data_IF_100240898418
#
_entry.id   IF_100240898418
#
_cell.length_a   1.000
_cell.length_b   1.000
_cell.length_c   1.000
_cell.angle_alpha   90.00
_cell.angle_beta   90.00
_cell.angle_gamma   90.00
#
_symmetry.space_group_name_H-M   'P 1'
#
loop_
_entity.id
_entity.type
_entity.pdbx_description
1 polymer ?
#
# COMPACT_ATOMS: atom_id res chain seq x y z
N UNK A 1 -9.23 -11.50 -21.18
CA UNK A 1 -9.37 -11.56 -19.41
C UNK A 1 -9.70 -10.29 -18.73
N UNK A 2 -10.34 -10.22 -17.59
CA UNK A 2 -11.07 -9.09 -17.14
C UNK A 2 -9.48 -9.00 -16.33
N UNK A 3 -9.26 -7.50 -15.88
CA UNK A 3 -8.16 -6.61 -15.17
C UNK A 3 -8.89 -6.23 -14.31
N UNK A 4 -7.95 -5.98 -13.14
CA UNK A 4 -9.24 -4.83 -11.43
C UNK A 4 -7.83 -3.64 -12.30
N UNK A 5 -8.30 -2.25 -12.76
CA UNK A 5 -7.88 -1.09 -12.50
C UNK A 5 -6.98 -0.40 -11.55
N UNK A 6 -6.31 -0.17 -11.21
CA UNK A 6 -5.92 1.08 -10.23
C UNK A 6 -6.87 2.36 -10.64
N UNK A 7 -7.21 2.49 -11.61
CA UNK A 7 -8.47 3.59 -12.09
C UNK A 7 -9.82 3.07 -11.04
N UNK A 8 -10.06 1.62 -11.46
CA UNK A 8 -11.44 0.91 -11.03
C UNK A 8 -11.19 1.62 -9.13
N UNK A 9 -10.03 1.07 -8.55
CA UNK A 9 -9.80 1.06 -7.12
C UNK A 9 -10.45 2.57 -6.79
N UNK A 10 -9.73 3.47 -6.94
CA UNK A 10 -10.03 4.69 -6.88
C UNK A 10 -11.82 5.08 -6.42
N UNK A 11 -12.03 5.76 -5.62
CA UNK A 11 -13.09 5.62 -5.09
C UNK A 11 -13.81 5.05 -4.29
N UNK A 12 -12.86 3.74 -4.30
CA UNK A 12 -13.66 2.64 -3.68
C UNK A 12 -13.40 2.48 -1.68
N UNK A 13 -14.41 2.52 -1.09
CA UNK A 13 -14.60 2.47 0.29
C UNK A 13 -13.42 0.79 0.82
N UNK A 14 -12.70 0.95 1.64
CA UNK A 14 -11.89 -0.22 2.73
C UNK A 14 -12.63 -0.36 3.54
N UNK A 15 -13.03 -1.89 3.44
CA UNK A 15 -13.62 -2.14 4.23
C UNK A 15 -13.31 -3.29 5.43
N UNK A 16 -12.18 -3.39 5.47
CA UNK A 16 -11.00 -4.00 6.13
C UNK A 16 -9.18 -4.13 5.83
N UNK A 17 -8.72 -4.05 6.69
CA UNK A 17 -7.08 -4.52 6.30
C UNK A 17 -6.61 -5.32 7.07
N UNK A 18 -5.87 -6.37 6.38
CA UNK A 18 -5.00 -7.50 7.41
C UNK A 18 -4.19 -7.30 7.18
N UNK A 19 -2.66 -8.13 7.65
CA UNK A 19 -1.55 -7.60 7.52
C UNK A 19 -0.63 -9.05 7.27
N UNK A 20 0.09 -9.60 6.46
CA UNK A 20 0.90 -10.93 6.92
C UNK A 20 2.55 -10.47 7.12
N UNK A 21 2.70 -10.66 8.67
CA UNK A 21 4.17 -10.25 9.02
C UNK A 21 5.04 -11.81 9.38
N UNK A 22 6.26 -11.72 8.65
CA UNK A 22 7.39 -13.22 8.68
C UNK A 22 8.35 -11.83 9.45
N UNK A 23 8.60 -12.56 10.64
CA UNK A 23 9.72 -11.87 11.43
C UNK A 23 11.19 -12.43 10.41
N UNK A 24 11.07 -13.38 10.14
CA UNK A 24 12.56 -14.03 9.54
C UNK A 24 12.07 -15.12 8.36
N UNK A 25 12.22 -14.23 7.32
CA UNK A 25 11.52 -14.92 5.94
C UNK A 25 12.98 -16.26 4.67
N UNK A 26 12.32 -16.93 4.05
CA UNK A 26 13.47 -17.67 3.46
C UNK A 26 14.43 -17.20 3.15
N UNK A 27 14.40 -15.92 2.85
CA UNK A 27 15.71 -15.27 2.49
C UNK A 27 16.58 -14.40 3.67
N UNK A 28 16.21 -14.81 5.05
CA UNK A 28 16.97 -13.98 6.23
C UNK A 28 16.62 -12.36 6.18
N UNK A 29 15.22 -12.33 6.06
CA UNK A 29 14.85 -10.82 5.85
C UNK A 29 13.51 -10.73 6.46
N UNK A 30 12.72 -9.74 7.35
CA UNK A 30 11.95 -9.62 7.92
C UNK A 30 10.94 -9.24 6.81
N UNK A 31 9.25 -9.50 6.53
CA UNK A 31 8.59 -9.23 5.67
C UNK A 31 7.09 -8.99 5.80
N UNK A 32 6.88 -8.00 5.82
CA UNK A 32 5.21 -7.10 6.00
C UNK A 32 4.75 -6.68 4.95
N UNK A 33 3.55 -7.60 4.83
CA UNK A 33 2.52 -6.96 3.79
C UNK A 33 1.17 -6.73 3.95
N UNK A 34 0.66 -6.03 3.85
CA UNK A 34 -1.12 -5.46 4.20
C UNK A 34 -1.80 -5.77 2.67
N UNK A 35 -3.18 -6.32 3.34
CA UNK A 35 -3.92 -6.79 2.36
C UNK A 35 -5.40 -6.10 2.35
N UNK A 36 -6.23 -5.63 1.48
CA UNK A 36 -7.23 -4.45 1.71
C UNK A 36 -8.21 -4.90 1.03
N UNK A 37 -9.26 -5.53 1.89
CA UNK A 37 -11.01 -5.88 1.43
C UNK A 37 -11.26 -4.36 0.84
N UNK A 38 -11.83 -4.41 -0.26
CA UNK A 38 -12.64 -3.31 -0.43
C UNK A 38 -14.29 -3.21 -0.94
N UNK A 39 -14.70 -2.42 -0.92
CA UNK A 39 -16.70 -2.47 -0.49
C UNK A 39 -17.09 -3.08 -2.28
N UNK A 40 -16.22 -3.05 -3.00
CA UNK A 40 -16.85 -4.07 -4.21
C UNK A 40 -16.73 -5.79 -4.15
N UNK A 41 -15.75 -5.61 -2.18
CA UNK A 41 -15.34 -7.08 -2.84
C UNK A 41 -14.14 -7.52 -2.61
N UNK A 42 -13.84 -7.19 -3.78
CA UNK A 42 -12.27 -7.04 -3.65
C UNK A 42 -11.06 -7.17 -2.79
N UNK A 43 -9.84 -8.08 -3.57
CA UNK A 43 -8.70 -7.98 -1.99
C UNK A 43 -7.93 -7.25 -2.49
N UNK A 44 -6.55 -6.51 -2.92
CA UNK A 44 -5.71 -5.76 -2.67
C UNK A 44 -4.12 -6.17 -1.88
N UNK A 45 -3.05 -5.98 -2.65
CA UNK A 45 -2.02 -5.59 -1.56
C UNK A 45 -1.89 -3.83 -1.87
N UNK A 46 -0.99 -3.39 -1.46
CA UNK A 46 -0.48 -1.89 -1.87
C UNK A 46 0.77 -2.20 -3.24
N UNK A 47 0.40 -1.50 -4.45
CA UNK A 47 0.69 -1.69 -5.78
C UNK A 47 2.46 -0.81 -5.51
N UNK A 48 3.41 -1.58 -5.81
CA UNK A 48 5.17 -0.56 -6.32
C UNK A 48 4.96 -0.34 -7.86
N UNK A 49 4.05 -0.51 -8.35
CA UNK A 49 4.01 -0.23 -9.99
C UNK A 49 3.20 0.91 -10.28
N UNK A 50 2.88 1.72 -11.24
CA UNK A 50 2.27 2.75 -11.82
C UNK A 50 1.59 2.19 -12.79
N UNK A 51 1.32 0.99 -13.01
CA UNK A 51 0.54 0.48 -14.46
C UNK A 51 -1.04 0.28 -13.98
N UNK A 52 -1.71 0.92 -15.26
CA UNK A 52 -3.27 0.87 -14.75
C UNK A 52 -3.58 -0.17 -14.69
N UNK A 53 -3.33 -0.97 -15.41
CA UNK A 53 -3.31 -3.12 -15.53
C UNK A 53 -2.61 -3.38 -14.09
N UNK A 54 -3.67 -3.11 -13.45
CA UNK A 54 -3.05 -4.15 -11.61
C UNK A 54 -2.94 -5.21 -11.43
N UNK A 55 -4.16 -6.14 -12.16
CA UNK A 55 -4.38 -7.55 -11.18
C UNK A 55 -5.73 -8.24 -12.42
N UNK A 56 -4.42 -9.34 -12.77
CA UNK A 56 -5.07 -10.14 -13.58
C UNK A 56 -6.69 -10.99 -12.96
N UNK A 57 -7.79 -10.96 -13.28
CA UNK A 57 -8.60 -11.21 -12.65
C UNK A 57 -8.62 -13.09 -12.62
N UNK A 58 -7.93 -13.83 -12.88
CA UNK A 58 -7.79 -15.31 -12.89
C UNK A 58 -8.25 -15.82 -11.52
N UNK A 59 -8.73 -17.08 -11.44
CA UNK A 59 -9.17 -17.67 -10.04
C UNK A 59 -7.70 -17.65 -9.42
N UNK A 60 -6.80 -18.00 -10.02
CA UNK A 60 -5.68 -17.88 -8.90
C UNK A 60 -5.10 -17.37 -8.23
N UNK A 61 -5.24 -16.05 -9.10
CA UNK A 61 -5.01 -14.85 -8.38
C UNK A 61 -5.86 -14.64 -7.30
N UNK A 62 -7.68 -14.43 -7.42
CA UNK A 62 -8.41 -14.34 -6.64
C UNK A 62 -8.51 -15.31 -5.22
N UNK A 63 -7.53 -16.32 -5.35
CA UNK A 63 -7.29 -17.35 -4.34
C UNK A 63 -6.28 -17.01 -4.07
N UNK A 64 -5.04 -16.54 -4.18
CA UNK A 64 -4.22 -15.89 -3.56
C UNK A 64 -3.98 -14.78 -2.68
N UNK A 65 -4.68 -13.91 -3.10
CA UNK A 65 -5.28 -12.78 -2.25
C UNK A 65 -5.99 -13.04 -1.21
N UNK A 66 -6.95 -13.99 -1.87
CA UNK A 66 -8.31 -14.55 -0.29
C UNK A 66 -7.51 -15.27 0.71
N UNK A 67 -6.85 -16.05 -0.15
CA UNK A 67 -5.93 -17.13 1.25
C UNK A 67 -5.36 -15.80 1.76
N UNK A 68 -4.09 -14.71 1.74
CA UNK A 68 -3.03 -14.10 2.19
C UNK A 68 -4.34 -13.18 3.20
N UNK A 69 -5.24 -12.59 2.83
CA UNK A 69 -6.40 -11.90 3.68
C UNK A 69 -6.71 -12.89 4.91
N UNK A 70 -7.55 -14.02 4.59
CA UNK A 70 -7.94 -14.47 5.54
C UNK A 70 -6.99 -15.54 6.36
N UNK A 71 -6.18 -15.46 6.16
CA UNK A 71 -4.55 -16.13 7.22
C UNK A 71 -4.15 -14.91 7.55
N UNK A 72 -4.54 -13.95 7.28
CA UNK A 72 -3.20 -12.25 7.95
C UNK A 72 -3.94 -11.93 9.42
N UNK A 73 -3.11 -11.27 10.02
CA UNK A 73 -3.65 -10.58 11.04
C UNK A 73 -4.16 -9.71 11.11
N UNK A 74 -5.43 -9.34 11.79
CA UNK A 74 -6.34 -7.89 12.05
C UNK A 74 -6.00 -7.62 13.26
N UNK A 75 -5.08 -7.52 14.03
CA UNK A 75 -4.71 -7.15 15.41
C UNK A 75 -3.63 -5.61 15.09
N UNK A 76 -4.36 -4.76 14.38
CA UNK A 76 -4.23 -3.46 14.18
C UNK A 76 -4.31 -2.81 15.30
N UNK A 77 -3.44 -1.65 15.62
CA UNK A 77 -3.85 -0.66 16.86
C UNK A 77 -5.08 0.11 16.67
N UNK A 78 -6.01 -0.05 17.52
CA UNK A 78 -7.24 0.06 17.25
C UNK A 78 -7.99 1.60 16.92
N UNK A 79 -7.06 2.70 16.99
CA UNK A 79 -6.37 4.15 16.80
C UNK A 79 -6.23 4.01 15.17
N UNK A 80 -5.59 3.31 14.77
CA UNK A 80 -4.79 3.49 13.24
C UNK A 80 -6.33 3.03 12.26
N UNK A 81 -6.93 1.64 12.92
CA UNK A 81 -8.30 1.31 11.94
C UNK A 81 -9.14 1.94 12.29
N UNK A 82 -9.61 3.00 12.90
CA UNK A 82 -10.21 4.28 12.90
C UNK A 82 -10.17 5.18 11.81
N UNK A 83 -8.88 5.33 11.81
CA UNK A 83 -8.56 6.43 10.24
C UNK A 83 -8.45 5.33 8.68
N UNK A 84 -8.67 4.16 9.00
CA UNK A 84 -8.61 3.62 7.76
C UNK A 84 -9.53 3.18 7.31
N UNK A 85 -10.38 2.32 8.27
CA UNK A 85 -12.01 1.83 7.78
C UNK A 85 -13.32 2.59 7.59
N UNK A 86 -13.63 2.31 6.71
CA UNK A 86 -15.20 3.03 5.96
C UNK A 86 -14.02 4.61 5.01
N UNK A 87 -12.68 4.93 5.42
CA UNK A 87 -12.71 5.60 4.22
C UNK A 87 -12.44 4.71 2.59
N UNK A 88 -12.59 6.21 1.71
CA UNK A 88 -12.18 6.02 0.47
C UNK A 88 -10.69 6.13 -0.02
N UNK A 89 -10.35 5.26 -1.13
CA UNK A 89 -8.90 5.60 -1.83
C UNK A 89 -9.30 6.78 -2.75
N UNK A 90 -8.34 8.02 -2.56
CA UNK A 90 -8.15 9.23 -3.73
C UNK A 90 -7.90 9.37 -4.51
N UNK A 91 -6.50 8.37 -4.20
CA UNK A 91 -4.49 8.36 -5.21
C UNK A 91 -4.06 7.70 -4.69
N UNK A 92 -3.18 6.68 -5.82
CA UNK A 92 -1.98 6.15 -5.59
C UNK A 92 -1.02 6.79 -5.87
N UNK A 93 0.13 7.28 -4.42
CA UNK A 93 1.39 7.91 -4.95
C UNK A 93 2.52 7.01 -5.32
N UNK A 94 2.98 7.47 -6.11
CA UNK A 94 4.43 6.54 -6.69
C UNK A 94 5.77 6.93 -6.25
N UNK A 95 6.57 6.33 -6.11
CA UNK A 95 7.66 6.61 -5.88
C UNK A 95 8.92 6.80 -6.56
N UNK A 96 9.27 7.34 -7.51
CA UNK A 96 10.37 7.54 -8.46
C UNK A 96 11.89 7.73 -8.07
N UNK A 97 12.72 7.14 -8.87
CA UNK A 97 13.81 7.80 -8.80
C UNK A 97 14.82 7.97 -10.51
N UNK A 98 15.37 9.01 -10.54
CA UNK A 98 15.51 9.42 -12.06
C UNK A 98 14.48 9.33 -13.15
N UNK A 99 13.56 9.49 -12.61
CA UNK A 99 12.35 9.91 -13.38
C UNK A 99 11.61 8.13 -13.55
N UNK A 100 12.34 7.55 -13.56
CA UNK A 100 11.89 5.92 -12.93
C UNK A 100 11.39 5.26 -12.07
N UNK A 101 10.22 4.35 -12.60
CA UNK A 101 9.64 3.84 -11.70
C UNK A 101 10.35 3.47 -10.17
N UNK A 102 10.20 3.17 -8.74
CA UNK A 102 11.12 2.30 -7.97
C UNK A 102 9.93 1.50 -6.87
N UNK A 103 10.50 0.71 -7.36
CA UNK A 103 9.69 -1.20 -7.31
C UNK A 103 9.96 -1.24 -5.72
N UNK A 104 11.13 -0.77 -5.09
CA UNK A 104 11.07 -1.24 -3.22
C UNK A 104 10.76 -0.59 -2.94
N UNK A 105 9.75 0.47 -3.40
CA UNK A 105 8.90 1.05 -2.53
C UNK A 105 7.66 1.24 -2.98
N UNK A 106 6.33 0.66 -1.66
CA UNK A 106 4.84 0.29 -2.26
C UNK A 106 4.65 2.18 -2.49
N UNK A 107 3.75 2.01 -2.84
CA UNK A 107 2.84 3.31 -2.64
C UNK A 107 2.10 3.83 -1.89
N UNK A 108 2.03 5.08 -1.64
CA UNK A 108 1.04 5.84 -0.62
C UNK A 108 -0.06 5.77 -1.38
N UNK A 109 -1.01 5.91 -0.72
CA UNK A 109 -2.38 5.64 -1.02
C UNK A 109 -3.45 6.56 -0.03
N UNK A 110 -3.55 7.89 -0.76
CA UNK A 110 -4.50 8.67 -0.12
C UNK A 110 -5.69 8.58 0.57
N UNK A 111 -6.05 8.84 1.02
CA UNK A 111 -7.51 8.57 1.98
C UNK A 111 -8.17 9.56 1.96
N UNK A 112 -9.67 9.46 1.97
CA UNK A 112 -10.64 10.62 1.72
C UNK A 112 -10.80 11.34 2.88
N UNK A 113 -10.25 10.78 3.88
CA UNK A 113 -9.65 11.75 5.47
C UNK A 113 -8.53 12.48 5.50
N UNK A 114 -7.70 12.40 4.28
CA UNK A 114 -6.32 13.26 4.39
C UNK A 114 -5.67 12.39 4.83
N UNK A 115 -5.67 11.14 5.40
CA UNK A 115 -4.36 10.29 5.75
C UNK A 115 -3.81 9.77 4.55
N UNK A 116 -2.15 9.11 4.51
CA UNK A 116 -1.91 8.58 3.94
C UNK A 116 -1.13 7.21 3.93
N UNK A 117 -1.94 6.00 3.91
CA UNK A 117 -1.53 4.81 4.05
C UNK A 117 -0.05 4.23 2.96
N UNK A 118 0.97 3.24 3.89
CA UNK A 118 2.09 2.92 3.46
C UNK A 118 2.66 1.61 3.80
N UNK A 119 3.65 1.27 3.14
CA UNK A 119 4.23 0.05 3.64
C UNK A 119 5.88 0.08 3.57
N UNK A 120 6.40 -0.60 4.66
CA UNK A 120 8.09 -1.09 3.70
C UNK A 120 7.73 -2.55 4.00
N UNK A 121 8.11 -3.17 2.75
CA UNK A 121 7.64 -4.45 2.28
C UNK A 121 8.73 -5.62 2.99
N UNK A 122 9.67 -5.15 3.47
CA UNK A 122 11.30 -6.00 3.55
C UNK A 122 11.79 -5.25 5.06
N UNK A 123 12.48 -5.97 5.57
CA UNK A 123 13.26 -5.04 6.75
C UNK A 123 14.76 -5.91 6.80
N UNK A 124 15.43 -5.57 7.64
CA UNK A 124 16.37 -6.49 8.25
C UNK A 124 15.83 -6.74 9.61
N UNK A 125 16.58 -8.19 10.00
CA UNK A 125 16.26 -9.01 11.42
C UNK A 125 16.05 -8.34 12.62
N UNK A 126 15.35 -7.76 13.06
CA UNK A 126 15.78 -7.63 14.78
C UNK A 126 15.20 -5.74 14.71
N UNK A 127 14.79 -5.27 13.53
CA UNK A 127 14.81 -4.04 13.46
C UNK A 127 13.29 -2.94 13.84
N UNK A 128 12.73 -4.17 13.16
CA UNK A 128 10.68 -3.97 13.02
C UNK A 128 10.68 -2.94 11.88
N UNK A 129 11.52 -2.71 10.64
CA UNK A 129 11.52 -2.12 9.86
C UNK A 129 10.62 -2.22 8.68
N UNK A 130 10.13 -3.36 8.49
CA UNK A 130 9.49 -3.87 7.45
C UNK A 130 7.43 -3.86 8.43
N UNK A 131 6.88 -2.72 7.79
CA UNK A 131 5.46 -2.42 9.06
C UNK A 131 4.97 -1.51 7.90
N UNK A 132 3.84 -1.87 8.49
CA UNK A 132 2.70 -0.32 8.30
C UNK A 132 2.56 0.98 8.50
N UNK A 133 2.57 2.16 7.65
CA UNK A 133 2.65 3.33 7.98
C UNK A 133 1.31 4.04 8.03
N UNK A 134 0.88 5.04 8.46
CA UNK A 134 0.03 5.84 8.57
C UNK A 134 0.20 7.11 8.92
N UNK A 135 0.11 7.83 7.87
CA UNK A 135 0.77 9.38 7.61
C UNK A 135 -0.29 10.34 7.94
N UNK A 136 -0.49 11.61 8.35
CA UNK A 136 -1.37 12.42 8.17
C UNK A 136 -0.35 13.36 7.07
N UNK A 137 -1.20 14.65 6.45
CA UNK A 137 -0.72 15.18 5.76
C UNK A 137 0.48 16.31 6.02
N UNK A 138 1.06 16.71 7.14
CA UNK A 138 2.23 17.27 7.16
C UNK A 138 3.22 16.09 7.83
N UNK A 139 2.85 14.84 8.45
CA UNK A 139 3.73 13.61 8.32
C UNK A 139 4.20 13.28 7.15
N UNK A 140 2.98 13.44 5.80
CA UNK A 140 3.31 12.66 4.73
C UNK A 140 4.25 13.60 3.92
N UNK A 141 3.90 14.68 4.12
CA UNK A 141 4.83 16.09 3.12
C UNK A 141 6.31 16.11 3.89
N UNK A 142 6.23 15.58 5.09
CA UNK A 142 7.57 16.13 5.77
C UNK A 142 8.33 14.59 4.76
N UNK A 143 8.03 13.53 4.84
CA UNK A 143 8.23 12.00 4.70
C UNK A 143 8.74 12.07 2.65
N UNK A 144 8.10 12.66 1.87
CA UNK A 144 8.05 13.21 0.61
C UNK A 144 9.70 14.05 0.25
N UNK A 145 9.61 14.88 1.12
CA UNK A 145 10.77 16.11 1.48
C UNK A 145 11.93 15.12 1.54
N UNK A 146 11.66 13.97 2.98
CA UNK A 146 12.97 13.46 3.46
C UNK A 146 13.35 12.35 2.62
N UNK A 147 12.21 11.70 1.59
CA UNK A 147 13.08 10.71 0.52
C UNK A 147 13.33 11.66 -0.74
N UNK A 148 12.87 12.41 -1.06
CA UNK A 148 13.61 13.87 -2.33
C UNK A 148 15.40 14.19 -1.95
N UNK A 149 15.32 14.80 -0.24
CA UNK A 149 16.66 15.09 0.02
C UNK A 149 17.59 14.20 0.03
N UNK A 150 17.03 13.02 0.69
CA UNK A 150 18.35 12.05 0.93
C UNK A 150 18.84 10.94 0.09
N UNK A 151 17.55 10.09 -1.11
CA UNK A 151 17.39 9.26 -1.92
C UNK A 151 17.31 9.62 -3.26
N UNK A 152 17.06 11.08 -3.58
CA UNK A 152 16.91 11.62 -4.69
C UNK A 152 15.17 10.61 -5.21
N UNK A 153 14.33 10.72 -4.26
CA UNK A 153 12.92 9.76 -4.73
C UNK A 153 12.10 10.71 -5.20
N UNK A 154 11.08 11.08 -5.80
CA UNK A 154 9.67 12.03 -5.83
C UNK A 154 8.56 10.95 -5.72
N UNK A 155 7.45 11.57 -5.45
CA UNK A 155 6.54 11.14 -5.64
C UNK A 155 5.36 11.79 -6.15
N UNK A 156 5.07 11.23 -6.88
CA UNK A 156 3.92 11.21 -8.39
C UNK A 156 2.92 10.58 -7.86
N UNK A 157 1.73 11.58 -8.30
CA UNK A 157 0.05 10.91 -8.77
C UNK A 157 -0.01 9.95 -9.18
N UNK A 158 -0.85 8.87 -9.06
CA UNK A 158 -1.53 8.05 -10.80
C UNK A 158 -2.37 8.99 -11.32
N UNK A 159 -3.04 9.57 -10.92
CA UNK A 159 -3.99 10.52 -11.56
C UNK A 159 -3.44 11.72 -12.45
N UNK A 160 -1.98 12.25 -11.57
CA UNK A 160 -1.32 13.01 -12.66
C UNK A 160 -1.94 14.58 -11.86
N UNK A 161 -2.26 14.52 -10.63
CA UNK A 161 -2.78 15.32 -9.74
C UNK A 161 -1.78 15.89 -9.30
N UNK A 162 -1.49 17.42 -9.50
CA UNK A 162 -0.14 17.68 -8.60
C UNK A 162 -0.46 18.20 -7.11
N UNK A 163 0.47 17.01 -6.23
CA UNK A 163 0.21 17.71 -4.72
C UNK A 163 0.61 18.78 -4.26
#
# INVERSE_FOLDING_TARGET
>A
METLRLSDIIGQEILELRYQYDPDNEWGFQSFNAYIKLASGRIIDIPNFDHDEYLLLTQENLDYFQKRFDTGSNDLYAPARGHLIGQKIVDFLFCYCADEIDHDYSAFIQLSNGYYLTETTHGQIGTGSATLYLFDEQQFLKRKDELKRRLNIDIHSFYGNTL
#
